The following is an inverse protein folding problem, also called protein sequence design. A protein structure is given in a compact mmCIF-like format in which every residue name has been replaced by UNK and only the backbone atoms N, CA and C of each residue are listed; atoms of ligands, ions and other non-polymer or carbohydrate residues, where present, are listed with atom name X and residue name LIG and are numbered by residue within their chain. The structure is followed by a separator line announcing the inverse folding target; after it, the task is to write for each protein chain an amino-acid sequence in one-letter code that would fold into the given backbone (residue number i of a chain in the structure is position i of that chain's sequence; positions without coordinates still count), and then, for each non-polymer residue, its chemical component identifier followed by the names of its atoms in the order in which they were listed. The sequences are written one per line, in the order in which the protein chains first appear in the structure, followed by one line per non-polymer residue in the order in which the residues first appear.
data_IF_351257381698
#
_entry.id   IF_351257381698
#
_cell.length_a   1.000
_cell.length_b   1.000
_cell.length_c   1.000
_cell.angle_alpha   90.00
_cell.angle_beta   90.00
_cell.angle_gamma   90.00
#
_symmetry.space_group_name_H-M   'P 1'
#
loop_
_entity.id
_entity.type
_entity.pdbx_description
1 polymer ?
#
# COMPACT_ATOMS: atom_id res chain seq x y z
N UNK A 1 -1.77 -24.19 12.92
CA UNK A 1 -2.56 -23.07 11.78
C UNK A 1 -3.07 -22.27 13.68
N UNK A 2 -3.63 -21.61 13.20
CA UNK A 2 -4.20 -20.34 14.22
C UNK A 2 -5.73 -20.65 13.97
N UNK A 3 -6.29 -20.79 15.27
CA UNK A 3 -7.82 -20.70 15.22
C UNK A 3 -7.92 -19.32 15.27
N UNK A 4 -9.10 -19.25 13.98
CA UNK A 4 -9.82 -18.26 13.31
C UNK A 4 -10.74 -17.79 14.22
N UNK A 5 -11.10 -16.60 14.91
CA UNK A 5 -12.60 -15.87 15.34
C UNK A 5 -13.41 -16.46 14.45
N UNK A 6 -14.94 -16.09 14.62
CA UNK A 6 -16.18 -16.27 13.65
C UNK A 6 -16.03 -15.70 12.43
N UNK A 7 -15.66 -14.51 13.27
CA UNK A 7 -15.68 -13.09 12.30
C UNK A 7 -14.78 -13.22 11.73
N UNK A 8 -13.72 -13.43 12.08
CA UNK A 8 -12.02 -13.41 10.92
C UNK A 8 -12.42 -14.75 9.80
N UNK A 9 -13.20 -15.89 10.14
CA UNK A 9 -13.73 -17.57 9.32
C UNK A 9 -14.47 -16.19 8.35
N UNK A 10 -15.62 -15.81 8.58
CA UNK A 10 -17.25 -14.31 7.80
C UNK A 10 -16.07 -14.19 7.11
N UNK A 11 -14.97 -13.68 7.18
CA UNK A 11 -14.51 -12.47 6.98
C UNK A 11 -13.67 -12.79 5.43
N UNK A 12 -12.60 -14.00 5.63
CA UNK A 12 -12.16 -14.66 4.81
C UNK A 12 -13.02 -15.54 3.70
N UNK A 13 -14.08 -15.57 4.46
CA UNK A 13 -14.78 -16.56 3.25
C UNK A 13 -15.62 -15.47 2.12
N UNK A 14 -16.07 -14.47 3.35
CA UNK A 14 -16.54 -13.23 2.40
C UNK A 14 -15.31 -12.86 0.99
N UNK A 15 -14.15 -13.00 1.41
CA UNK A 15 -13.18 -12.30 1.19
C UNK A 15 -12.84 -13.74 -0.59
N UNK A 16 -13.40 -14.50 -0.21
CA UNK A 16 -12.86 -15.69 -1.08
C UNK A 16 -14.06 -15.45 -2.37
N UNK A 17 -15.11 -15.79 -2.01
CA UNK A 17 -16.41 -15.69 -3.12
C UNK A 17 -16.42 -14.02 -3.46
N UNK A 18 -15.90 -13.32 -2.74
CA UNK A 18 -15.69 -12.02 -3.95
C UNK A 18 -14.71 -12.16 -5.13
N UNK A 19 -13.53 -12.83 -4.65
CA UNK A 19 -12.13 -13.04 -5.95
C UNK A 19 -12.94 -13.51 -6.44
N UNK A 20 -13.82 -15.36 -6.18
CA UNK A 20 -13.95 -15.74 -7.32
C UNK A 20 -14.93 -15.20 -8.18
N UNK A 21 -16.47 -14.21 -7.82
CA UNK A 21 -16.69 -14.02 -8.98
C UNK A 21 -16.48 -12.31 -9.26
N UNK A 22 -15.82 -11.85 -8.88
CA UNK A 22 -15.61 -10.46 -9.35
C UNK A 22 -14.13 -10.20 -9.90
N UNK A 23 -13.05 -11.09 -9.37
CA UNK A 23 -11.80 -10.83 -9.79
C UNK A 23 -11.30 -12.24 -9.69
N UNK A 24 -11.49 -12.70 -10.84
CA UNK A 24 -11.27 -14.54 -10.83
C UNK A 24 -9.74 -13.82 -12.27
N UNK A 25 -9.16 -14.86 -12.57
CA UNK A 25 -7.81 -14.36 -13.05
C UNK A 25 -7.84 -13.85 -14.43
N UNK A 26 -9.23 -14.51 -14.91
CA UNK A 26 -9.37 -13.39 -16.52
C UNK A 26 -9.85 -12.08 -16.31
N UNK A 27 -9.94 -11.33 -15.33
CA UNK A 27 -10.57 -10.52 -14.71
C UNK A 27 -8.58 -9.60 -14.70
N UNK A 28 -7.47 -10.20 -14.11
CA UNK A 28 -6.49 -9.71 -14.33
C UNK A 28 -5.90 -9.74 -15.76
N UNK A 29 -5.74 -10.79 -16.22
CA UNK A 29 -5.62 -11.09 -17.60
C UNK A 29 -6.09 -9.57 -18.28
N UNK A 30 -7.57 -9.26 -18.54
CA UNK A 30 -8.35 -8.12 -18.86
C UNK A 30 -7.71 -6.92 -18.93
N UNK A 31 -7.60 -6.64 -17.44
CA UNK A 31 -7.40 -5.67 -17.02
C UNK A 31 -5.22 -4.98 -17.55
N UNK A 32 -4.44 -5.99 -17.30
CA UNK A 32 -2.79 -6.32 -18.10
C UNK A 32 -3.33 -6.04 -19.65
N UNK A 33 -3.90 -6.79 -19.98
CA UNK A 33 -4.18 -6.78 -21.89
C UNK A 33 -5.10 -5.14 -22.40
N UNK A 34 -5.56 -4.20 -21.02
CA UNK A 34 -5.99 -2.90 -21.60
C UNK A 34 -5.08 -2.19 -21.30
N UNK A 35 -4.17 -2.53 -20.75
CA UNK A 35 -2.63 -1.24 -20.95
C UNK A 35 -3.24 -0.46 -19.74
N UNK A 36 -4.02 -0.78 -18.63
CA UNK A 36 -5.02 0.55 -17.80
C UNK A 36 -3.43 0.82 -17.35
N UNK A 37 -3.57 2.13 -16.93
CA UNK A 37 -3.26 3.35 -16.38
C UNK A 37 -2.40 3.11 -15.05
N UNK A 38 -3.24 2.73 -14.22
CA UNK A 38 -3.06 2.41 -13.10
C UNK A 38 -2.88 1.09 -12.37
N UNK A 39 -2.54 0.15 -13.51
CA UNK A 39 -2.47 -1.30 -13.26
C UNK A 39 -3.41 -1.94 -12.59
N UNK A 40 -4.62 -1.26 -11.76
CA UNK A 40 -5.85 -2.04 -11.17
C UNK A 40 -6.99 -1.51 -11.63
N UNK A 41 -8.48 -2.20 -11.57
CA UNK A 41 -9.49 -1.97 -11.75
C UNK A 41 -10.09 -1.11 -10.47
N UNK A 42 -10.35 0.06 -11.09
CA UNK A 42 -11.05 1.10 -9.95
C UNK A 42 -12.65 0.37 -9.59
N UNK A 43 -13.17 0.07 -10.02
CA UNK A 43 -14.47 -0.53 -10.17
C UNK A 43 -14.52 -1.39 -9.00
N UNK A 44 -13.00 -2.77 -8.52
CA UNK A 44 -12.97 -3.61 -7.95
C UNK A 44 -12.46 -2.73 -6.78
N UNK A 45 -11.62 -1.62 -6.83
CA UNK A 45 -10.99 -0.97 -5.79
C UNK A 45 -12.26 -0.14 -4.81
N UNK A 46 -12.97 0.14 -5.18
CA UNK A 46 -14.37 0.69 -4.42
C UNK A 46 -15.30 -0.13 -4.01
N UNK A 47 -15.30 -1.16 -4.45
CA UNK A 47 -16.06 -2.44 -3.54
C UNK A 47 -15.37 -2.89 -2.99
N UNK A 48 -13.96 -3.65 -2.77
CA UNK A 48 -12.87 -3.33 -1.57
C UNK A 48 -13.57 -2.47 -0.56
N UNK A 49 -13.21 -1.36 -0.66
CA UNK A 49 -13.39 -0.12 0.20
C UNK A 49 -14.88 -0.22 0.44
N UNK A 50 -16.08 -0.30 -0.45
CA UNK A 50 -17.01 -0.38 0.64
C UNK A 50 -17.57 -1.74 1.66
N UNK A 51 -16.77 -2.47 1.07
CA UNK A 51 -16.62 -4.08 2.06
C UNK A 51 -15.94 -3.54 2.97
N UNK A 52 -15.18 -2.24 3.55
CA UNK A 52 -14.24 -1.85 4.63
C UNK A 52 -13.10 -2.74 4.40
N UNK A 53 -12.40 -3.04 3.45
CA UNK A 53 -11.21 -3.97 3.32
C UNK A 53 -10.23 -2.78 3.59
N UNK A 54 -10.10 -1.43 2.56
CA UNK A 54 -9.31 -0.96 3.13
C UNK A 54 -8.96 -0.07 4.55
N UNK A 55 -9.73 -0.04 5.30
CA UNK A 55 -10.14 0.22 6.70
C UNK A 55 -9.73 -0.97 7.58
N UNK A 56 -9.23 -2.15 7.37
CA UNK A 56 -9.25 -3.23 8.37
C UNK A 56 -8.10 -3.00 9.62
N UNK A 57 -7.37 -2.45 9.00
CA UNK A 57 -6.19 -2.02 10.58
C UNK A 57 -6.30 -0.77 11.01
N UNK A 58 -7.38 -0.16 10.44
CA UNK A 58 -7.30 1.33 10.75
C UNK A 58 -8.26 1.41 11.90
N UNK A 59 -7.65 2.62 12.85
CA UNK A 59 -8.39 2.51 13.59
C UNK A 59 -10.11 3.26 14.01
N UNK A 60 -11.02 2.70 14.69
CA UNK A 60 -12.30 2.87 14.92
C UNK A 60 -13.26 4.44 14.13
N UNK A 61 -12.20 4.99 15.50
CA UNK A 61 -12.07 6.84 15.48
C UNK A 61 -11.65 7.72 14.09
N UNK A 62 -10.95 6.80 13.38
CA UNK A 62 -10.59 7.20 11.80
C UNK A 62 -11.21 6.33 10.19
N UNK A 63 -12.55 5.99 10.94
CA UNK A 63 -13.48 5.27 9.88
C UNK A 63 -13.03 4.18 9.73
N UNK A 64 -11.77 3.41 10.17
CA UNK A 64 -11.31 1.74 9.86
C UNK A 64 -12.17 0.70 10.71
N UNK A 65 -11.75 -0.20 11.07
CA UNK A 65 -12.73 -1.31 12.04
C UNK A 65 -11.40 -2.24 12.36
N UNK A 66 -10.32 -1.65 13.10
CA UNK A 66 -9.73 -1.99 13.78
C UNK A 66 -8.91 -3.87 13.96
N UNK A 67 -10.00 -4.64 13.04
CA UNK A 67 -9.53 -6.00 12.69
C UNK A 67 -8.33 -6.61 12.67
N UNK A 68 -7.35 -5.73 12.41
CA UNK A 68 -6.15 -6.07 12.83
C UNK A 68 -5.56 -6.87 11.72
N UNK A 69 -3.94 -7.12 11.80
CA UNK A 69 -3.30 -7.76 10.38
C UNK A 69 -3.50 -8.78 10.32
N UNK A 70 -3.69 -9.91 10.86
CA UNK A 70 -4.45 -11.16 10.64
C UNK A 70 -5.45 -10.74 9.76
N UNK A 71 -6.80 -10.50 9.95
CA UNK A 71 -7.45 -10.06 9.32
C UNK A 71 -7.19 -9.64 7.81
N UNK A 72 -6.79 -8.73 7.93
CA UNK A 72 -5.95 -7.91 6.46
C UNK A 72 -5.04 -9.36 5.98
N UNK A 73 -4.43 -10.00 6.25
CA UNK A 73 -3.91 -11.23 5.94
C UNK A 73 -4.70 -12.10 5.23
N UNK A 74 -5.65 -12.55 5.95
CA UNK A 74 -6.70 -13.84 5.11
C UNK A 74 -7.09 -13.16 3.90
N UNK A 75 -8.11 -11.65 3.68
CA UNK A 75 -7.81 -10.85 2.49
C UNK A 75 -6.71 -11.35 1.67
N UNK A 76 -5.63 -10.48 1.85
CA UNK A 76 -4.75 -10.50 1.14
C UNK A 76 -4.28 -11.77 0.47
N UNK A 77 -4.10 -12.98 1.24
CA UNK A 77 -4.51 -14.31 0.74
C UNK A 77 -5.14 -15.03 -0.26
N UNK A 78 -6.28 -14.47 -0.24
CA UNK A 78 -7.29 -14.66 -0.80
C UNK A 78 -7.54 -13.54 -2.37
N UNK A 79 -6.63 -12.40 -2.46
CA UNK A 79 -6.55 -11.61 -3.65
C UNK A 79 -5.78 -12.69 -3.90
N UNK A 80 -3.94 -13.15 -3.44
CA UNK A 80 -2.98 -13.55 -4.10
C UNK A 80 -3.59 -14.39 -4.98
N UNK A 81 -4.79 -15.85 -4.40
CA UNK A 81 -5.08 -16.82 -5.54
C UNK A 81 -5.65 -16.61 -6.56
N UNK A 82 -6.20 -15.68 -7.04
CA UNK A 82 -6.46 -14.64 -8.29
C UNK A 82 -5.88 -13.60 -8.75
N UNK A 83 -4.44 -13.81 -8.58
CA UNK A 83 -3.82 -12.25 -8.89
C UNK A 83 -4.13 -11.60 -8.77
N UNK A 84 -5.13 -11.03 -7.86
CA UNK A 84 -5.84 -9.40 -7.88
C UNK A 84 -5.08 -8.28 -7.35
N UNK A 85 -4.89 -7.32 -8.69
CA UNK A 85 -3.85 -6.04 -8.36
C UNK A 85 -4.81 -5.27 -7.58
N UNK A 86 -4.64 -4.49 -6.76
CA UNK A 86 -5.14 -3.63 -5.56
C UNK A 86 -4.51 -3.05 -5.23
N UNK A 87 -4.80 -1.04 -4.50
CA UNK A 87 -4.00 -0.68 -3.72
C UNK A 87 -4.12 -1.45 -2.30
N UNK A 88 -4.44 -2.48 -1.97
CA UNK A 88 -4.93 -3.08 -0.36
C UNK A 88 -3.49 -3.13 0.57
N UNK A 89 -2.35 -3.43 -0.68
CA UNK A 89 -1.35 -3.74 0.21
C UNK A 89 -0.21 -2.23 0.27
N UNK A 90 -0.54 -1.36 -0.77
CA UNK A 90 0.34 -0.17 -0.58
C UNK A 90 -0.55 0.77 0.24
N UNK A 91 -1.70 0.81 -0.03
CA UNK A 91 -2.54 1.69 0.65
C UNK A 91 -3.33 1.21 1.82
N UNK A 92 -3.57 0.12 2.30
CA UNK A 92 -4.59 -0.16 3.22
C UNK A 92 -3.75 -1.05 4.35
N UNK A 93 -2.38 -1.38 3.88
CA UNK A 93 -1.53 -1.78 4.87
C UNK A 93 -0.17 -0.96 4.97
N UNK A 94 0.39 -0.69 3.85
CA UNK A 94 1.94 -0.22 4.54
C UNK A 94 1.35 1.58 4.57
N UNK A 95 0.88 2.44 3.32
CA UNK A 95 0.81 3.69 4.53
C UNK A 95 -0.02 4.18 5.75
N UNK A 96 -1.26 2.90 5.36
CA UNK A 96 -1.90 2.89 7.15
C UNK A 96 -1.28 2.98 8.10
N UNK A 97 -0.63 1.75 8.02
CA UNK A 97 0.86 1.27 8.94
C UNK A 97 1.23 2.52 9.59
N UNK A 98 2.37 3.45 8.38
CA UNK A 98 3.34 4.94 8.55
C UNK A 98 2.29 5.48 9.12
N UNK A 99 1.21 6.26 8.84
CA UNK A 99 0.39 7.03 9.32
C UNK A 99 0.09 6.52 10.51
N UNK A 100 -0.38 5.66 11.11
CA UNK A 100 -0.91 5.05 12.23
C UNK A 100 0.20 5.05 13.78
N UNK A 101 1.07 4.52 13.18
CA UNK A 101 2.32 4.16 14.13
C UNK A 101 3.19 5.64 14.12
N UNK A 102 3.31 6.11 13.56
CA UNK A 102 4.23 8.09 12.89
C UNK A 102 3.47 9.05 12.41
N UNK A 103 2.24 9.14 12.04
CA UNK A 103 1.49 10.49 11.71
C UNK A 103 1.12 11.07 13.34
N UNK A 104 1.56 12.29 13.40
CA UNK A 104 0.41 13.13 13.99
C UNK A 104 -1.05 13.33 14.16
N UNK A 105 -1.63 13.48 15.00
CA UNK A 105 -3.36 13.66 15.49
C UNK A 105 -3.88 14.34 13.99
N UNK A 106 -2.89 15.16 13.48
CA UNK A 106 -3.64 15.85 12.61
C UNK A 106 -3.66 15.06 11.31
N UNK A 107 -2.29 14.76 10.81
CA UNK A 107 -2.32 13.71 10.13
C UNK A 107 -2.99 12.61 9.89
N UNK A 108 -3.29 11.94 10.78
CA UNK A 108 -4.33 10.79 10.83
C UNK A 108 -5.80 11.01 10.38
N UNK A 109 -6.05 12.08 11.38
CA UNK A 109 -7.49 12.44 11.24
C UNK A 109 -7.43 12.75 9.46
N UNK A 110 -6.45 13.43 9.22
CA UNK A 110 -6.85 14.44 7.46
C UNK A 110 -6.60 12.96 7.06
N UNK A 111 -5.95 11.94 6.92
CA UNK A 111 -5.50 11.49 5.91
C UNK A 111 -6.13 9.36 6.16
N UNK A 112 -5.99 8.83 7.01
CA UNK A 112 -6.89 7.51 7.81
C UNK A 112 -8.05 7.53 7.02
N UNK A 113 -9.39 8.35 7.55
CA UNK A 113 -10.58 7.89 7.16
C UNK A 113 -10.54 8.12 5.38
N UNK A 114 -9.84 8.85 4.48
CA UNK A 114 -9.72 8.95 3.02
C UNK A 114 -9.47 7.63 2.46
N UNK A 115 -7.90 6.84 3.22
CA UNK A 115 -7.53 5.63 2.92
C UNK A 115 -8.50 4.47 3.40
N UNK A 116 -9.34 4.33 4.64
CA UNK A 116 -10.52 2.97 4.94
C UNK A 116 -11.29 3.81 3.67
N UNK A 117 -12.08 5.25 3.18
CA UNK A 117 -13.14 4.76 2.39
C UNK A 117 -12.19 4.74 1.21
N UNK A 118 -11.31 4.21 0.56
CA UNK A 118 -10.28 3.79 -0.90
C UNK A 118 -10.32 5.34 -1.65
N UNK A 119 -10.98 6.23 -1.03
CA UNK A 119 -11.02 7.58 -1.69
C UNK A 119 -9.65 8.45 -2.03
N UNK A 120 -8.84 8.55 -1.04
CA UNK A 120 -6.84 8.57 -1.82
C UNK A 120 -6.37 7.33 -1.36
N UNK A 121 -5.83 6.36 -2.53
CA UNK A 121 -4.51 5.94 -2.08
C UNK A 121 -3.34 6.09 -1.82
N UNK A 122 -2.94 5.74 -0.80
CA UNK A 122 -1.65 5.90 -0.38
C UNK A 122 -0.55 4.99 -0.80
N UNK A 123 0.53 5.32 -1.18
CA UNK A 123 1.75 4.60 -1.69
C UNK A 123 3.30 5.00 -0.37
N UNK A 124 4.21 3.68 -0.63
CA UNK A 124 5.71 3.75 0.51
C UNK A 124 6.48 4.04 -0.74
N UNK A 125 7.09 4.73 -0.40
CA UNK A 125 8.80 4.91 -1.43
C UNK A 125 10.04 5.00 -0.97
N UNK A 126 10.56 3.49 -0.67
CA UNK A 126 11.43 3.64 -0.19
C UNK A 126 12.99 3.42 -0.97
N UNK A 127 12.43 2.69 -1.94
CA UNK A 127 13.92 2.18 -2.73
C UNK A 127 14.71 3.54 -3.75
N UNK A 128 15.95 3.51 -4.19
CA UNK A 128 16.25 4.54 -5.15
C UNK A 128 16.86 3.97 -5.75
N UNK A 129 17.16 2.53 -5.88
CA UNK A 129 18.26 1.80 -6.88
C UNK A 129 17.09 0.33 -7.11
N UNK A 130 18.11 -0.31 -8.15
CA UNK A 130 17.72 -1.57 -8.78
C UNK A 130 17.28 -2.90 -7.78
N UNK A 131 17.88 -2.68 -6.59
CA UNK A 131 17.69 -3.48 -5.21
C UNK A 131 17.39 -3.03 -4.32
N UNK A 132 16.15 -3.18 -3.25
CA UNK A 132 15.92 -3.51 -2.29
C UNK A 132 16.78 -2.66 -1.01
N UNK A 133 16.82 -1.64 -0.39
CA UNK A 133 18.38 -1.68 0.46
C UNK A 133 17.45 0.00 1.23
N UNK A 134 16.35 -0.60 2.07
CA UNK A 134 16.13 0.77 2.99
C UNK A 134 17.07 1.65 3.35
N UNK A 135 18.00 1.18 3.89
CA UNK A 135 19.26 1.93 4.92
C UNK A 135 20.01 3.06 3.71
N UNK A 136 20.16 2.66 2.35
CA UNK A 136 20.65 3.89 1.28
C UNK A 136 19.79 4.31 0.90
N UNK A 137 19.59 5.88 1.78
CA UNK A 137 19.05 6.69 1.40
C UNK A 137 19.78 7.80 1.20
N UNK A 138 19.48 8.35 -0.15
CA UNK A 138 20.26 9.68 -0.92
C UNK A 138 19.25 11.13 -1.27
N UNK A 139 18.04 10.62 -0.82
CA UNK A 139 17.05 11.66 -0.73
C UNK A 139 17.07 12.23 0.58
N UNK A 140 17.04 13.43 0.44
CA UNK A 140 17.13 14.84 1.60
C UNK A 140 15.88 15.66 1.72
N UNK A 141 15.77 15.52 3.14
CA UNK A 141 14.86 16.39 3.82
C UNK A 141 15.26 17.94 4.56
N UNK A 142 14.77 18.91 4.18
CA UNK A 142 15.28 20.23 4.65
C UNK A 142 14.23 21.01 4.27
N UNK A 143 14.16 21.75 5.44
CA UNK A 143 13.23 23.45 5.49
C UNK A 143 11.26 22.77 4.96
N UNK A 144 11.67 21.82 5.49
CA UNK A 144 10.04 21.43 4.91
C UNK A 144 9.96 21.20 4.04
N UNK A 145 10.56 20.41 2.91
CA UNK A 145 11.07 20.03 1.73
C UNK A 145 11.37 18.91 1.50
N UNK A 146 11.05 18.00 0.36
CA UNK A 146 11.98 16.71 -0.08
C UNK A 146 12.22 16.91 -1.66
N UNK A 147 13.29 15.96 -1.62
CA UNK A 147 13.90 16.44 -2.98
C UNK A 147 15.30 14.88 -3.27
N UNK A 148 14.69 14.41 -4.10
CA UNK A 148 15.52 12.76 -4.43
C UNK A 148 14.52 12.56 -5.55
N UNK A 149 15.00 10.86 -5.43
CA UNK A 149 14.29 10.37 -6.38
C UNK A 149 14.01 8.43 -5.63
N UNK A 150 12.95 8.14 -6.12
CA UNK A 150 12.31 6.83 -5.41
C UNK A 150 12.07 5.95 -7.29
N UNK A 151 12.20 4.51 -6.96
CA UNK A 151 11.94 3.46 -7.70
C UNK A 151 11.00 2.74 -7.21
N UNK A 152 10.48 2.12 -8.35
CA UNK A 152 9.47 0.85 -7.87
C UNK A 152 8.11 1.47 -6.81
N UNK A 153 7.47 2.32 -6.93
CA UNK A 153 6.90 2.83 -5.65
C UNK A 153 5.65 2.18 -6.46
N UNK A 154 5.33 0.79 -5.56
CA UNK A 154 3.77 0.45 -5.84
C UNK A 154 2.74 1.65 -5.79
N UNK A 155 1.54 1.77 -6.75
CA UNK A 155 0.62 2.21 -7.08
C UNK A 155 0.88 3.88 -7.11
N UNK A 156 2.65 4.03 -7.45
CA UNK A 156 2.98 5.56 -7.07
C UNK A 156 2.09 6.13 -8.36
N UNK A 157 1.80 6.09 -9.65
CA UNK A 157 0.87 6.55 -10.48
C UNK A 157 -0.61 6.74 -9.66
N UNK A 158 -0.87 6.13 -8.99
CA UNK A 158 -2.38 6.77 -7.97
C UNK A 158 -2.37 7.45 -6.89
N UNK A 159 -1.11 7.36 -6.59
CA UNK A 159 -1.13 7.92 -5.02
C UNK A 159 -1.22 9.15 -4.86
N UNK A 160 -2.43 9.14 -3.82
CA UNK A 160 -2.70 10.50 -4.00
C UNK A 160 -1.93 11.16 -2.23
N UNK A 161 -1.38 10.25 -1.81
CA UNK A 161 -0.40 10.93 -0.44
C UNK A 161 0.38 9.57 -0.78
N UNK A 162 1.93 10.15 -0.30
CA UNK A 162 3.19 9.14 -0.86
C UNK A 162 4.07 9.46 0.81
N UNK A 163 4.48 8.34 1.21
CA UNK A 163 5.24 7.72 2.41
C UNK A 163 6.67 7.77 2.04
N UNK A 164 7.33 9.06 2.54
CA UNK A 164 8.74 8.51 1.48
C UNK A 164 9.94 8.71 2.48
N UNK A 165 10.73 8.10 2.18
CA UNK A 165 12.19 7.45 3.27
C UNK A 165 13.43 8.96 2.59
N UNK A 166 13.57 9.79 3.34
CA UNK A 166 14.93 10.66 3.05
C UNK A 166 15.28 10.87 4.73
N UNK A 167 16.68 12.05 4.35
CA UNK A 167 17.62 12.07 5.36
C UNK A 167 17.24 13.16 5.73
N UNK A 168 16.98 14.09 7.10
CA UNK A 168 16.72 14.83 7.65
C UNK A 168 17.82 14.99 8.72
N UNK A 169 17.74 16.19 9.48
CA UNK A 169 18.30 16.20 10.59
C UNK A 169 18.85 15.77 11.35
N UNK A 170 17.70 14.89 11.75
CA UNK A 170 17.96 14.02 12.66
C UNK A 170 18.42 12.72 12.01
N UNK A 171 19.06 12.25 11.06
CA UNK A 171 18.96 11.04 10.16
C UNK A 171 17.89 10.43 9.36
N UNK A 172 17.47 9.44 9.10
CA UNK A 172 16.37 8.54 8.03
C UNK A 172 15.37 8.70 9.10
N UNK A 173 14.48 9.37 8.14
CA UNK A 173 12.93 8.85 8.88
C UNK A 173 11.93 8.59 7.41
N UNK A 174 10.63 8.80 7.54
CA UNK A 174 9.38 9.03 6.57
C UNK A 174 8.57 10.35 6.73
N UNK A 175 8.31 10.19 5.66
CA UNK A 175 7.68 12.23 5.17
C UNK A 175 6.67 11.57 4.59
N UNK A 176 5.66 12.57 4.85
CA UNK A 176 4.18 12.79 4.00
C UNK A 176 4.43 13.75 3.45
N UNK A 177 4.05 13.25 1.58
CA UNK A 177 4.49 13.95 0.03
C UNK A 177 2.72 13.97 -0.27
N UNK A 178 2.29 14.81 -0.49
CA UNK A 178 0.55 15.60 -1.22
C UNK A 178 1.16 15.18 -2.93
N UNK A 179 0.17 13.87 -3.40
CA UNK A 179 0.70 13.37 -4.16
C UNK A 179 0.63 14.50 -5.78
N UNK A 180 -0.74 15.31 -5.60
CA UNK A 180 -0.74 16.46 -6.80
C UNK A 180 0.74 17.90 -6.31
N UNK A 181 1.47 17.62 -5.37
CA UNK A 181 2.33 18.77 -4.92
C UNK A 181 3.32 18.88 -6.58
N UNK A 182 3.49 20.00 -6.98
CA UNK A 182 3.85 20.41 -8.09
C UNK A 182 5.48 19.57 -7.96
N UNK A 183 6.14 19.28 -6.95
CA UNK A 183 7.50 19.05 -6.78
C UNK A 183 7.50 17.45 -7.38
N UNK A 184 6.31 16.73 -7.87
CA UNK A 184 6.31 15.21 -7.50
C UNK A 184 6.27 15.43 -9.14
N UNK A 185 6.83 14.34 -9.31
CA UNK A 185 6.97 14.02 -11.14
C UNK A 185 7.27 12.41 -11.19
N UNK A 186 6.38 11.58 -11.85
CA UNK A 186 6.00 10.04 -12.01
C UNK A 186 6.33 10.10 -13.47
N UNK A 187 7.23 8.72 -13.09
CA UNK A 187 7.44 7.98 -14.53
C UNK A 187 7.11 6.58 -14.15
N UNK A 188 5.92 5.97 -15.00
CA UNK A 188 5.02 4.91 -15.00
C UNK A 188 6.19 3.72 -15.44
N UNK A 189 6.40 3.00 -14.42
CA UNK A 189 7.33 1.29 -15.07
C UNK A 189 5.99 0.93 -15.66
N UNK A 190 6.77 -0.13 -16.98
CA UNK A 190 5.99 -1.56 -16.78
C UNK A 190 6.95 -2.67 -16.58
N UNK A 191 5.71 -3.37 -15.51
CA UNK A 191 6.23 -4.89 -14.89
C UNK A 191 5.61 -5.87 -15.56
N UNK A 192 6.24 -6.88 -15.55
CA UNK A 192 6.12 -8.07 -16.15
C UNK A 192 4.53 -8.70 -15.67
N UNK A 193 4.13 -7.96 -14.51
CA UNK A 193 2.37 -8.36 -13.78
C UNK A 193 1.87 -7.25 -13.95
N UNK A 194 2.01 -6.20 -14.95
CA UNK A 194 1.35 -5.20 -15.28
C UNK A 194 0.49 -4.70 -13.97
N UNK A 195 0.98 -4.56 -12.86
CA UNK A 195 0.53 -3.78 -11.31
C UNK A 195 1.42 -2.32 -11.61
N UNK A 196 0.54 -1.20 -11.10
CA UNK A 196 0.73 0.06 -11.03
C UNK A 196 1.87 0.24 -10.25
N UNK A 197 3.35 0.67 -11.28
CA UNK A 197 4.55 1.17 -9.80
C UNK A 197 4.43 2.59 -10.88
N UNK A 198 5.65 3.00 -9.89
CA UNK A 198 6.48 4.37 -11.01
C UNK A 198 7.43 4.37 -10.37
N UNK A 199 8.33 5.24 -10.76
CA UNK A 199 9.45 5.89 -10.22
C UNK A 199 9.14 7.06 -9.89
N UNK A 200 9.87 8.02 -8.92
CA UNK A 200 9.01 9.30 -8.68
C UNK A 200 9.99 10.19 -8.71
N UNK A 201 10.79 11.31 -9.04
CA UNK A 201 11.39 12.31 -8.88
C UNK A 201 10.39 13.65 -7.63
N UNK A 202 11.42 13.91 -6.84
CA UNK A 202 11.19 14.65 -5.63
C UNK A 202 11.69 16.16 -5.96
N UNK A 203 11.07 16.83 -6.47
CA UNK A 203 12.04 18.92 -6.90
C UNK A 203 11.77 19.47 -6.58
N UNK A 204 11.89 19.82 -4.51
CA UNK A 204 11.42 20.36 -3.56
C UNK A 204 10.25 20.27 -3.15
N UNK A 205 9.40 19.44 -3.24
CA UNK A 205 7.92 19.04 -2.57
C UNK A 205 7.98 19.14 -1.36
N UNK A 206 6.65 19.37 -1.05
CA UNK A 206 6.03 19.82 0.24
C UNK A 206 6.18 18.60 0.90
N UNK A 207 6.68 18.76 2.37
CA UNK A 207 6.40 17.44 3.12
C UNK A 207 6.77 17.14 4.52
N UNK A 208 5.88 16.63 5.14
CA UNK A 208 5.40 16.32 6.57
C UNK A 208 6.33 14.94 7.21
N UNK A 209 7.09 15.77 8.07
CA UNK A 209 8.03 14.58 9.31
C UNK A 209 6.76 13.60 9.63
N UNK A 210 7.13 12.20 9.61
CA UNK A 210 6.55 11.46 10.63
C UNK A 210 7.45 11.07 11.98
N UNK A 211 6.73 10.63 13.16
CA UNK A 211 7.59 10.64 14.47
C UNK A 211 8.26 9.06 14.28
N UNK A 212 9.46 8.70 14.67
CA UNK A 212 9.98 7.72 14.65
C UNK A 212 11.52 7.19 14.05
N UNK A 213 11.67 7.95 13.22
CA UNK A 213 13.00 7.88 12.57
C UNK A 213 13.12 6.58 11.50
N UNK A 214 14.23 6.21 11.96
CA UNK A 214 14.45 4.75 10.55
C UNK A 214 13.85 3.38 11.65
N UNK A 215 13.58 3.51 12.50
CA UNK A 215 12.63 2.14 13.22
C UNK A 215 11.00 2.61 13.04
N UNK A 216 10.78 3.62 12.77
CA UNK A 216 9.27 3.66 11.79
C UNK A 216 9.42 2.83 10.65
N UNK A 217 10.58 3.21 9.77
CA UNK A 217 10.54 2.00 8.69
C UNK A 217 10.74 0.52 8.55
N UNK A 218 11.42 0.21 9.97
CA UNK A 218 11.45 -1.22 9.90
C UNK A 218 10.48 -1.79 10.33
N UNK A 219 9.62 -1.00 11.40
CA UNK A 219 8.59 -1.62 12.01
C UNK A 219 7.12 -1.53 10.29
N UNK A 220 7.30 -0.27 9.72
CA UNK A 220 6.26 -0.41 8.16
C UNK A 220 6.43 -1.60 7.81
N UNK A 221 8.14 -1.74 7.69
CA UNK A 221 8.31 -2.81 5.84
C UNK A 221 7.97 -4.47 7.12
N UNK A 222 8.52 -4.73 7.65
CA UNK A 222 8.13 -5.72 8.41
C UNK A 222 6.75 -6.05 7.96
N UNK A 223 5.64 -5.11 8.45
CA UNK A 223 4.24 -5.32 8.05
C UNK A 223 3.39 -5.56 6.70
N UNK A 224 4.80 -4.70 5.72
CA UNK A 224 4.27 -4.99 4.69
C UNK A 224 5.06 -6.47 4.15
N UNK A 225 5.97 -6.89 4.50
CA UNK A 225 6.28 -7.84 4.61
C UNK A 225 5.64 -9.71 4.74
N UNK A 226 4.56 -9.02 6.44
CA UNK A 226 3.89 -9.98 6.41
C UNK A 226 2.85 -10.00 5.68
N UNK A 227 2.07 -8.78 4.63
CA UNK A 227 0.86 -8.69 4.02
C UNK A 227 1.50 -9.32 2.71
N UNK A 228 2.64 -9.37 2.03
CA UNK A 228 3.26 -9.55 0.60
C UNK A 228 3.47 -11.19 0.69
N UNK A 229 3.82 -11.71 2.27
CA UNK A 229 3.92 -13.29 2.45
C UNK A 229 2.42 -13.56 2.48
N UNK A 230 1.32 -13.15 3.09
CA UNK A 230 0.08 -13.56 3.02
C UNK A 230 -0.47 -13.98 1.39
N UNK A 231 -0.36 -12.38 0.51
CA UNK A 231 -0.39 -13.06 -0.90
C UNK A 231 0.21 -14.45 -1.41
N UNK A 232 1.61 -13.89 -1.26
CA UNK A 232 2.29 -14.98 -2.05
C UNK A 232 1.83 -16.45 -1.65
N UNK A 233 1.59 -16.59 -0.26
CA UNK A 233 1.10 -17.62 0.18
C UNK A 233 -0.55 -18.65 -0.85
N UNK A 234 -1.62 -16.97 -0.41
CA UNK A 234 -2.42 -17.60 -1.93
C UNK A 234 -2.08 -17.86 -3.25
N UNK A 235 -1.32 -17.01 -3.86
CA UNK A 235 -0.42 -17.83 -4.68
C UNK A 235 0.03 -19.26 -5.01
N UNK A 236 0.54 -19.33 -4.31
CA UNK A 236 1.25 -20.53 -4.08
C UNK A 236 0.35 -22.07 -3.55
N UNK A 237 -0.74 -21.73 -2.81
CA UNK A 237 -1.81 -22.56 -2.81
C UNK A 237 -2.32 -22.82 -3.88
N UNK A 238 -3.47 -21.97 -4.56
CA UNK A 238 -3.59 -21.80 -5.86
C UNK A 238 -3.28 -22.50 -6.80
N UNK A 239 -1.38 -21.98 -6.81
CA UNK A 239 -0.59 -22.98 -7.78
C UNK A 239 -1.01 -24.48 -7.68
N UNK A 240 -0.80 -25.08 -6.37
CA UNK A 240 -1.05 -26.12 -5.66
C UNK A 240 -2.32 -27.12 -5.69
N UNK A 241 -3.31 -26.45 -5.94
CA UNK A 241 -4.51 -26.92 -5.84
C UNK A 241 -4.68 -27.27 -7.63
N UNK A 242 -4.34 -26.38 -8.05
CA UNK A 242 -4.44 -26.85 -9.69
C UNK A 242 -3.66 -27.48 -10.48
N UNK A 243 -2.47 -27.84 -9.91
CA UNK A 243 -1.64 -29.31 -10.17
C UNK A 243 -2.07 -30.57 -9.97
#
# INVERSE_FOLDING_TARGET
MAVLSEEQSMLRDAAKSWVQEKSPVTAFRKMRDSGAELGYDVAAWNEMAEMGWAGVIIPEEYGGSNFGYLSLGLILEELGRTLTASPLLSSGLAAASALILGGSDAQKSEWLPKIAEGTVVGALAIDEGAHHNPDKVATVFKDGKITGKKTFVLEGMAAGIIIVSGKGADGIGLYLVKGDDKGVKRHKLSLADSRGAANIDFDGAAAEPLAGGAALIDKVLDRARAGVAAEMLGSALQAFETT
#
